data_IF_310064693841
#
_entry.id   IF_310064693841
#
_cell.length_a   1.000
_cell.length_b   1.000
_cell.length_c   1.000
_cell.angle_alpha   90.00
_cell.angle_beta   90.00
_cell.angle_gamma   90.00
#
_symmetry.space_group_name_H-M   'P 1'
#
loop_
_entity.id
_entity.type
_entity.pdbx_description
1 polymer ?
#
# COMPACT_ATOMS: atom_id res chain seq x y z
N UNK A 1 8.03 29.70 -2.55
CA UNK A 1 6.72 29.62 -3.56
C UNK A 1 5.90 28.56 -2.87
N UNK A 2 4.33 28.68 -2.96
CA UNK A 2 3.89 27.59 -2.39
C UNK A 2 4.13 26.37 -2.81
N UNK A 3 4.41 25.19 -2.18
CA UNK A 3 5.13 23.94 -2.54
C UNK A 3 3.84 23.48 -3.67
N UNK A 4 2.80 23.40 -2.73
CA UNK A 4 1.54 22.55 -3.72
C UNK A 4 1.54 22.75 -4.55
N UNK A 5 1.26 24.09 -5.70
CA UNK A 5 1.31 24.02 -6.82
C UNK A 5 2.02 24.03 -7.92
N UNK A 6 3.30 24.04 -7.33
CA UNK A 6 4.55 23.73 -7.97
C UNK A 6 4.83 22.16 -8.51
N UNK A 7 4.24 21.41 -7.06
CA UNK A 7 3.95 19.81 -7.03
C UNK A 7 3.28 19.35 -8.03
N UNK A 8 1.67 19.78 -7.99
CA UNK A 8 0.76 19.54 -8.94
C UNK A 8 1.26 19.99 -10.61
N UNK A 9 1.54 20.91 -10.56
CA UNK A 9 2.54 21.05 -12.14
C UNK A 9 3.69 19.78 -12.12
N UNK A 10 4.37 19.70 -11.70
CA UNK A 10 5.07 18.77 -11.52
C UNK A 10 4.82 17.38 -12.03
N UNK A 11 4.13 17.09 -11.23
CA UNK A 11 2.93 15.70 -11.46
C UNK A 11 1.89 15.44 -12.45
N UNK A 12 1.68 16.49 -12.59
CA UNK A 12 0.87 16.62 -14.03
C UNK A 12 1.34 16.10 -15.12
N UNK A 13 2.83 17.36 -15.50
CA UNK A 13 3.79 16.67 -16.52
C UNK A 13 4.58 15.39 -16.47
N UNK A 14 4.35 15.39 -15.50
CA UNK A 14 5.44 13.46 -15.17
C UNK A 14 4.30 12.63 -15.80
N UNK A 15 2.82 12.70 -15.20
CA UNK A 15 1.78 11.91 -15.76
C UNK A 15 2.05 11.86 -16.86
N UNK A 16 1.62 12.66 -17.84
CA UNK A 16 1.50 12.94 -19.10
C UNK A 16 3.34 12.11 -19.78
N UNK A 17 4.19 12.05 -19.29
CA UNK A 17 5.43 11.49 -19.53
C UNK A 17 5.23 9.95 -19.39
N UNK A 18 5.20 9.73 -17.95
CA UNK A 18 5.16 8.34 -17.91
C UNK A 18 4.09 7.75 -19.12
N UNK A 19 2.75 8.07 -18.68
CA UNK A 19 2.00 7.51 -20.24
C UNK A 19 2.44 7.24 -21.71
N UNK A 20 3.40 8.06 -22.07
CA UNK A 20 3.95 8.41 -23.25
C UNK A 20 5.24 7.29 -23.70
N UNK A 21 6.02 6.92 -22.54
CA UNK A 21 6.71 6.22 -22.11
C UNK A 21 6.19 5.07 -21.74
N UNK A 22 5.41 4.58 -20.98
CA UNK A 22 4.60 3.40 -20.60
C UNK A 22 5.56 3.13 -19.68
N UNK A 23 5.90 3.89 -18.76
CA UNK A 23 6.75 3.42 -17.27
C UNK A 23 5.34 3.94 -16.10
N UNK A 24 5.86 2.48 -14.88
CA UNK A 24 4.73 3.18 -13.96
C UNK A 24 5.13 4.40 -13.42
N UNK A 25 4.39 5.71 -12.95
CA UNK A 25 4.18 6.65 -13.00
C UNK A 25 5.05 6.61 -11.31
N UNK A 26 4.22 5.63 -10.33
CA UNK A 26 5.05 6.27 -9.35
C UNK A 26 6.88 6.13 -9.07
N UNK A 27 7.29 5.37 -9.41
CA UNK A 27 8.84 5.74 -9.22
C UNK A 27 9.50 6.90 -10.00
N UNK A 28 8.81 7.59 -11.17
CA UNK A 28 8.17 9.22 -11.47
C UNK A 28 8.57 9.93 -10.47
N UNK A 29 7.01 9.61 -9.60
CA UNK A 29 6.86 10.68 -8.51
C UNK A 29 8.04 10.54 -7.32
N UNK A 30 8.34 9.62 -6.81
CA UNK A 30 9.62 9.71 -5.97
C UNK A 30 10.63 9.98 -6.55
N UNK A 31 10.72 9.88 -7.78
CA UNK A 31 12.32 11.01 -8.39
C UNK A 31 12.05 11.88 -8.73
N UNK A 32 11.17 12.82 -8.85
CA UNK A 32 10.45 13.90 -9.34
C UNK A 32 10.74 14.87 -7.81
N UNK A 33 10.10 14.17 -6.44
CA UNK A 33 10.57 14.48 -5.27
C UNK A 33 12.02 14.82 -4.97
N UNK A 34 12.40 13.67 -4.90
CA UNK A 34 13.95 13.72 -4.94
C UNK A 34 14.60 14.66 -5.48
N UNK A 35 14.17 15.05 -6.87
CA UNK A 35 15.01 16.06 -7.53
C UNK A 35 14.76 17.45 -6.91
N UNK A 36 13.65 17.55 -6.82
CA UNK A 36 12.50 19.07 -6.12
C UNK A 36 13.08 19.48 -5.04
N UNK A 37 13.39 17.95 -4.25
CA UNK A 37 13.23 17.94 -2.48
C UNK A 37 14.81 18.28 -2.18
N UNK A 38 14.95 18.22 -1.09
CA UNK A 38 16.35 18.68 -0.09
C UNK A 38 17.32 18.37 -0.63
N UNK A 39 17.66 17.18 -1.27
CA UNK A 39 18.71 15.90 -1.59
C UNK A 39 19.00 16.71 -3.31
N UNK A 40 18.11 17.06 -4.00
CA UNK A 40 17.96 18.23 -5.18
C UNK A 40 18.35 19.57 -5.05
N UNK A 41 17.13 19.80 -6.14
CA UNK A 41 17.58 21.54 -6.89
C UNK A 41 16.97 22.28 -5.47
N UNK A 42 16.77 21.52 -4.57
CA UNK A 42 15.87 22.42 -3.46
C UNK A 42 14.75 23.53 -3.65
N UNK A 43 13.88 23.22 -4.37
CA UNK A 43 12.95 23.96 -5.08
C UNK A 43 11.37 23.88 -3.98
N UNK A 44 11.26 22.79 -3.35
CA UNK A 44 10.19 23.02 -2.43
C UNK A 44 10.76 21.79 -1.38
N UNK A 45 10.47 22.51 0.07
CA UNK A 45 10.13 22.07 1.60
C UNK A 45 9.08 21.36 1.37
N UNK A 46 9.29 20.24 2.87
CA UNK A 46 7.93 19.65 3.20
C UNK A 46 7.78 20.15 4.00
N UNK A 47 6.33 21.02 3.67
CA UNK A 47 5.63 21.51 5.06
C UNK A 47 4.27 20.85 5.57
N UNK A 48 3.91 20.87 6.74
CA UNK A 48 2.74 20.48 7.54
C UNK A 48 1.29 20.28 6.32
N UNK A 49 1.40 20.97 5.28
CA UNK A 49 -0.17 20.64 4.25
C UNK A 49 0.31 19.67 3.45
N UNK A 50 1.94 19.49 2.91
CA UNK A 50 2.21 18.67 2.50
C UNK A 50 2.03 17.15 2.55
N UNK A 51 2.84 17.13 4.28
CA UNK A 51 2.89 15.74 5.14
C UNK A 51 1.10 15.16 5.11
N UNK A 52 0.31 16.30 5.05
CA UNK A 52 -0.85 15.98 5.32
C UNK A 52 -1.78 15.40 4.31
N UNK A 53 -1.17 15.80 2.95
CA UNK A 53 -1.91 15.68 1.54
C UNK A 53 -1.30 14.13 1.40
N UNK A 54 0.12 13.70 1.78
CA UNK A 54 0.47 12.61 1.82
C UNK A 54 -0.18 11.24 2.46
N UNK A 55 -0.63 12.00 3.84
CA UNK A 55 -1.22 11.20 4.64
C UNK A 55 -3.24 10.48 4.03
N UNK A 56 -3.06 11.70 3.42
CA UNK A 56 -4.24 11.56 2.71
C UNK A 56 -4.51 10.32 1.80
N UNK A 57 -3.38 10.48 1.60
CA UNK A 57 -2.83 9.56 -0.10
C UNK A 57 -3.15 7.67 0.92
N UNK A 58 -2.14 7.74 1.91
CA UNK A 58 -1.56 6.42 2.24
C UNK A 58 -3.40 5.84 3.05
N UNK A 59 -4.51 7.01 3.50
CA UNK A 59 -5.57 6.18 3.97
C UNK A 59 -6.52 5.84 3.43
N UNK A 60 -6.34 6.77 2.11
CA UNK A 60 -7.68 6.56 0.90
C UNK A 60 -6.71 4.86 0.15
N UNK A 61 -5.42 4.80 0.20
CA UNK A 61 -4.84 3.78 -0.74
C UNK A 61 -5.68 2.41 0.73
N UNK A 62 -5.06 2.68 2.06
CA UNK A 62 -5.57 1.39 2.50
C UNK A 62 -7.02 1.32 2.37
N UNK A 63 -7.60 2.11 2.49
CA UNK A 63 -9.34 1.89 2.17
C UNK A 63 -9.37 1.05 1.19
N UNK A 64 -8.85 1.75 0.24
CA UNK A 64 -9.08 0.89 -0.89
C UNK A 64 -8.59 -0.57 -1.42
N UNK A 65 -7.43 -0.62 -0.54
CA UNK A 65 -6.57 -1.75 -1.00
C UNK A 65 -7.88 -2.94 0.08
N UNK A 66 -8.47 -2.79 1.10
CA UNK A 66 -9.57 -3.35 1.73
C UNK A 66 -11.14 -3.17 0.68
N UNK A 67 -11.21 -2.24 -0.27
CA UNK A 67 -12.17 -2.25 -0.73
C UNK A 67 -11.92 -3.95 -2.13
N UNK A 68 -10.74 -3.84 -2.50
CA UNK A 68 -10.46 -5.43 -3.50
C UNK A 68 -10.44 -6.33 -2.44
N UNK A 69 -10.07 -6.16 -1.07
CA UNK A 69 -10.25 -7.79 -0.58
C UNK A 69 -11.41 -8.10 -0.65
N UNK A 70 -11.76 -9.58 -1.20
CA UNK A 70 -12.69 -10.92 -1.19
C UNK A 70 -12.45 -12.11 -0.40
N UNK A 71 -12.72 -11.55 0.89
CA UNK A 71 -12.62 -12.88 1.84
C UNK A 71 -13.19 -14.15 1.36
N UNK A 72 -14.33 -14.43 0.31
CA UNK A 72 -14.64 -15.78 0.54
C UNK A 72 -14.41 -16.15 -0.81
N UNK A 73 -13.33 -15.71 -1.78
CA UNK A 73 -12.51 -16.09 -2.47
C UNK A 73 -11.27 -16.41 -2.15
N UNK A 74 -10.70 -15.83 -1.30
CA UNK A 74 -9.72 -16.58 -0.51
C UNK A 74 -9.93 -17.62 0.56
N UNK A 75 -11.47 -17.78 0.81
CA UNK A 75 -11.45 -18.94 1.25
C UNK A 75 -11.90 -20.17 0.60
N UNK A 76 -11.69 -20.38 -0.66
CA UNK A 76 -12.41 -21.12 -1.81
C UNK A 76 -11.35 -21.81 -2.75
N UNK A 77 -10.15 -20.80 -2.65
CA UNK A 77 -8.72 -21.04 -3.32
C UNK A 77 -7.45 -21.72 -2.76
N UNK A 78 -7.79 -21.77 -1.52
CA UNK A 78 -6.74 -21.90 0.00
C UNK A 78 -5.63 -22.68 0.19
N UNK A 79 -5.82 -23.93 -0.03
CA UNK A 79 -4.13 -23.97 0.21
C UNK A 79 -3.29 -24.00 -0.60
N UNK A 80 -3.06 -23.98 -2.28
CA UNK A 80 -2.30 -23.89 -2.86
C UNK A 80 -1.60 -22.13 -2.85
N UNK A 81 -2.88 -21.04 -2.76
CA UNK A 81 -2.87 -19.67 -2.83
C UNK A 81 -1.50 -19.45 -1.54
N UNK A 82 -2.13 -20.30 -0.36
CA UNK A 82 -1.31 -20.41 1.33
C UNK A 82 0.10 -20.76 0.96
N UNK A 83 0.09 -21.85 0.30
CA UNK A 83 1.88 -22.77 0.21
C UNK A 83 2.50 -21.35 -0.38
N UNK A 84 1.62 -20.61 -1.62
CA UNK A 84 2.78 -20.00 -2.64
C UNK A 84 3.16 -18.75 -1.89
N UNK A 85 1.97 -18.05 -1.10
CA UNK A 85 2.43 -17.05 -0.42
C UNK A 85 3.63 -17.39 0.83
N UNK A 86 3.44 -18.60 1.59
CA UNK A 86 4.45 -18.72 2.46
C UNK A 86 6.08 -19.12 1.41
N UNK A 87 6.00 -19.47 -0.02
CA UNK A 87 7.22 -19.62 0.29
C UNK A 87 7.60 -18.04 -0.38
N UNK A 88 6.86 -17.43 -0.79
CA UNK A 88 7.57 -15.98 -1.62
C UNK A 88 7.75 -14.77 -0.48
N UNK A 89 7.19 -14.72 1.13
CA UNK A 89 7.24 -14.94 1.94
C UNK A 89 8.14 -14.86 2.58
N UNK A 90 8.93 -16.49 2.75
CA UNK A 90 10.01 -16.88 3.30
C UNK A 90 11.40 -16.53 2.38
N UNK A 91 11.45 -16.66 1.32
CA UNK A 91 12.27 -16.31 -0.32
C UNK A 91 12.77 -15.28 0.22
N UNK A 92 11.48 -14.06 0.11
CA UNK A 92 12.18 -12.63 -0.09
C UNK A 92 12.82 -12.10 1.25
N UNK A 93 11.48 -12.49 2.92
CA UNK A 93 11.73 -11.92 3.60
C UNK A 93 13.47 -12.13 4.23
N UNK A 94 14.02 -13.42 4.10
CA UNK A 94 15.31 -14.60 4.41
C UNK A 94 16.35 -13.47 3.74
N UNK A 95 16.09 -13.38 2.19
CA UNK A 95 17.12 -13.10 1.11
C UNK A 95 17.38 -12.10 1.54
N UNK A 96 16.23 -10.83 1.80
CA UNK A 96 16.34 -9.40 2.30
C UNK A 96 16.71 -9.29 3.60
N UNK A 97 16.78 -9.92 4.78
CA UNK A 97 16.85 -9.67 6.27
C UNK A 97 18.59 -10.26 5.94
N UNK A 98 19.18 -11.22 5.68
CA UNK A 98 20.41 -11.84 5.09
C UNK A 98 20.90 -10.27 4.73
N UNK A 99 20.91 -10.36 3.62
CA UNK A 99 21.25 -9.39 3.03
C UNK A 99 21.56 -7.78 3.40
N UNK A 100 21.07 -7.34 4.26
CA UNK A 100 20.88 -6.60 5.40
C UNK A 100 21.42 -6.39 6.20
N UNK A 101 21.90 -7.87 6.87
CA UNK A 101 23.07 -7.98 8.12
C UNK A 101 23.86 -8.06 7.38
N UNK A 102 24.45 -8.30 6.22
CA UNK A 102 25.86 -8.83 5.67
C UNK A 102 26.03 -6.96 5.31
N UNK A 103 25.09 -6.40 5.04
CA UNK A 103 25.72 -4.77 4.86
C UNK A 103 26.19 -3.95 6.38
N UNK A 104 25.42 -4.84 7.37
CA UNK A 104 25.92 -4.24 8.52
C UNK A 104 25.09 -3.44 9.62
N UNK A 105 23.23 -3.69 9.03
CA UNK A 105 22.25 -3.09 9.38
C UNK A 105 21.96 -3.90 10.95
N UNK A 106 21.37 -3.29 11.75
CA UNK A 106 21.16 -4.55 12.89
C UNK A 106 19.72 -5.17 12.73
N UNK A 107 19.54 -5.90 13.46
CA UNK A 107 18.71 -7.27 13.15
C UNK A 107 17.27 -7.10 13.03
N UNK A 108 16.92 -5.70 13.58
CA UNK A 108 15.48 -4.90 13.41
C UNK A 108 15.23 -4.66 11.95
N UNK A 109 16.16 -3.31 11.89
CA UNK A 109 16.11 -3.01 10.23
C UNK A 109 16.43 -3.62 9.22
N UNK A 110 16.94 -4.77 9.41
CA UNK A 110 17.25 -6.05 8.39
C UNK A 110 16.05 -6.72 8.38
N UNK A 111 14.69 -6.47 9.61
CA UNK A 111 13.94 -7.44 9.38
C UNK A 111 12.69 -6.65 8.41
N UNK A 112 12.93 -5.38 8.82
CA UNK A 112 12.02 -4.17 7.84
C UNK A 112 12.64 -4.74 6.54
N UNK A 113 13.84 -3.94 6.36
CA UNK A 113 14.53 -4.69 4.69
C UNK A 113 14.09 -5.80 4.31
N UNK A 114 13.85 -7.22 5.10
CA UNK A 114 13.38 -8.20 4.46
C UNK A 114 12.30 -8.12 4.20
N UNK A 115 11.00 -7.58 5.34
CA UNK A 115 9.87 -7.41 5.13
C UNK A 115 9.45 -6.54 3.76
N UNK A 116 10.17 -5.37 3.41
CA UNK A 116 9.88 -4.85 2.36
C UNK A 116 10.03 -5.42 0.74
N UNK A 117 10.68 -6.73 0.78
CA UNK A 117 11.35 -7.56 -0.71
C UNK A 117 9.91 -8.18 -0.83
N UNK A 118 9.53 -8.43 0.22
CA UNK A 118 8.42 -9.55 0.26
C UNK A 118 7.17 -8.78 -0.68
N UNK A 119 7.00 -7.69 -0.45
CA UNK A 119 5.75 -6.76 -0.85
C UNK A 119 5.89 -6.54 -2.77
N UNK A 120 4.76 -6.75 -2.92
CA UNK A 120 4.91 -6.34 -4.65
C UNK A 120 3.65 -5.58 -4.89
N UNK A 121 4.19 -4.42 -5.76
CA UNK A 121 3.14 -3.79 -6.29
C UNK A 121 2.27 -3.72 -7.00
N UNK A 122 0.74 -4.64 -6.58
CA UNK A 122 -0.45 -4.62 -7.31
C UNK A 122 -0.55 -3.84 -8.47
N UNK A 123 -0.19 -2.45 -8.53
CA UNK A 123 -0.50 -1.99 -9.31
C UNK A 123 -0.05 -1.76 -10.47
N UNK A 124 1.82 -2.16 -10.24
CA UNK A 124 2.51 -2.09 -11.46
C UNK A 124 2.36 -3.77 -12.21
N UNK A 125 2.01 -4.62 -11.33
CA UNK A 125 1.64 -6.05 -11.71
C UNK A 125 0.12 -6.15 -12.71
N UNK A 126 -0.58 -5.92 -12.11
CA UNK A 126 -1.66 -5.36 -12.99
C UNK A 126 -1.59 -4.78 -14.61
N UNK A 127 -1.06 -3.52 -14.07
CA UNK A 127 -0.77 -2.65 -15.60
C UNK A 127 0.16 -3.56 -16.21
N UNK A 128 0.85 -4.40 -16.32
CA UNK A 128 1.92 -5.44 -16.67
C UNK A 128 0.88 -6.76 -17.55
N UNK A 129 0.12 -7.38 -16.78
CA UNK A 129 -0.86 -8.33 -16.93
C UNK A 129 -1.55 -8.01 -18.21
N UNK A 130 -2.32 -6.27 -18.24
CA UNK A 130 -3.03 -5.99 -19.02
C UNK A 130 -2.54 -5.37 -20.22
N UNK A 131 -1.25 -4.73 -20.27
CA UNK A 131 -0.67 -4.58 -21.37
C UNK A 131 0.15 -5.49 -22.05
N UNK A 132 0.28 -6.66 -21.41
CA UNK A 132 0.39 -8.17 -21.92
C UNK A 132 -0.51 -8.93 -22.41
N UNK A 133 -1.61 -8.62 -22.39
CA UNK A 133 -3.10 -9.17 -22.56
C UNK A 133 -2.91 -10.53 -21.79
N UNK A 134 -2.74 -10.61 -20.60
CA UNK A 134 -2.77 -12.19 -20.30
C UNK A 134 -3.77 -11.79 -18.84
N UNK A 135 -4.52 -10.79 -18.84
CA UNK A 135 -5.50 -10.44 -17.43
C UNK A 135 -6.05 -12.05 -17.06
N UNK A 136 -6.70 -12.69 -18.24
CA UNK A 136 -7.56 -13.42 -18.33
C UNK A 136 -6.70 -14.91 -18.01
N UNK A 137 -5.42 -14.85 -18.20
CA UNK A 137 -5.05 -16.01 -18.12
C UNK A 137 -5.22 -16.74 -17.07
N UNK A 138 -5.44 -18.53 -16.66
CA UNK A 138 -5.14 -18.74 -15.50
C UNK A 138 -3.88 -18.48 -14.49
N UNK A 139 -2.45 -18.20 -15.10
CA UNK A 139 -1.75 -17.98 -14.34
C UNK A 139 -1.59 -15.98 -13.64
N UNK A 140 -2.70 -15.66 -14.19
CA UNK A 140 -2.84 -14.07 -13.71
C UNK A 140 -4.10 -14.24 -12.95
N UNK A 141 -4.73 -15.42 -12.62
CA UNK A 141 -5.48 -15.40 -11.29
C UNK A 141 -4.61 -15.89 -10.22
N UNK A 142 -3.40 -16.50 -10.18
CA UNK A 142 -2.91 -17.25 -9.12
C UNK A 142 -1.83 -16.11 -8.77
N UNK A 143 -1.73 -14.99 -9.51
CA UNK A 143 -0.47 -13.77 -9.48
C UNK A 143 -1.56 -12.78 -8.62
N UNK A 144 -2.79 -12.58 -9.17
CA UNK A 144 -3.29 -11.75 -8.58
C UNK A 144 -3.64 -12.08 -6.79
N UNK A 145 -4.40 -13.62 -6.93
CA UNK A 145 -4.45 -13.88 -5.35
C UNK A 145 -3.07 -13.84 -4.53
N UNK A 146 -2.01 -14.19 -4.85
CA UNK A 146 -0.65 -14.02 -4.27
C UNK A 146 -0.26 -12.53 -3.57
N UNK A 147 -0.95 -11.68 -4.67
CA UNK A 147 -1.01 -10.13 -4.49
C UNK A 147 -1.80 -9.49 -3.35
N UNK A 148 -2.81 -10.55 -3.13
CA UNK A 148 -3.97 -9.78 -2.24
C UNK A 148 -3.52 -10.80 -1.10
N UNK A 149 -3.02 -11.50 -0.68
CA UNK A 149 -2.46 -12.45 0.08
C UNK A 149 -0.80 -11.64 0.68
N UNK A 150 -0.56 -11.35 -0.61
CA UNK A 150 0.79 -10.31 -0.05
C UNK A 150 0.29 -8.73 0.72
N UNK A 151 -0.29 -8.67 0.28
CA UNK A 151 -1.07 -7.32 0.88
C UNK A 151 -1.63 -7.67 2.58
N UNK A 152 -2.38 -9.01 2.65
CA UNK A 152 -2.71 -8.71 4.02
C UNK A 152 -1.41 -9.39 5.07
N UNK A 153 -0.13 -10.10 4.59
CA UNK A 153 0.95 -10.66 5.08
C UNK A 153 1.71 -9.34 5.71
N UNK A 154 1.69 -8.18 4.48
CA UNK A 154 2.27 -6.75 4.95
C UNK A 154 1.17 -6.59 6.15
N UNK A 155 0.51 -6.11 6.28
CA UNK A 155 -0.49 -5.32 7.13
C UNK A 155 -0.11 -6.24 8.80
N UNK A 156 -0.06 -7.67 8.66
CA UNK A 156 0.82 -8.37 9.71
C UNK A 156 1.98 -7.52 9.70
N UNK A 157 2.79 -7.65 8.88
CA UNK A 157 4.22 -7.22 9.24
C UNK A 157 4.30 -6.11 9.61
N UNK A 158 3.73 -4.96 8.83
CA UNK A 158 3.65 -4.05 9.74
C UNK A 158 2.77 -3.59 11.20
N UNK A 159 2.42 -4.30 11.59
CA UNK A 159 1.88 -4.53 12.58
C UNK A 159 2.87 -5.39 13.74
N UNK A 160 3.95 -6.37 13.42
CA UNK A 160 4.78 -6.45 14.16
C UNK A 160 5.78 -5.58 14.62
N UNK A 161 6.01 -5.02 13.06
CA UNK A 161 7.13 -4.11 13.36
C UNK A 161 6.66 -2.73 14.14
N UNK A 162 5.46 -2.58 14.22
CA UNK A 162 4.92 -1.23 15.15
C UNK A 162 4.56 -2.14 16.58
N UNK A 163 4.49 -3.15 16.78
CA UNK A 163 4.45 -3.54 18.00
C UNK A 163 5.06 -3.77 18.77
N UNK A 164 6.87 -3.65 18.35
CA UNK A 164 8.05 -2.93 19.23
C UNK A 164 8.05 -2.18 20.28
N UNK A 165 6.87 -1.11 20.47
CA UNK A 165 5.95 -0.51 21.33
C UNK A 165 5.45 -0.61 22.15
N UNK A 166 5.00 -2.34 22.49
CA UNK A 166 3.89 -2.38 23.62
C UNK A 166 3.68 -3.43 23.73
N UNK A 167 2.86 -4.15 24.69
CA UNK A 167 2.49 -5.45 24.94
C UNK A 167 1.88 -6.02 23.43
N UNK A 168 2.36 -6.96 22.62
CA UNK A 168 1.28 -7.79 21.54
C UNK A 168 0.22 -7.82 21.71
N UNK A 169 -0.10 -9.26 22.78
CA UNK A 169 -1.50 -9.65 23.62
C UNK A 169 -2.40 -8.55 23.68
N UNK A 170 -1.84 -7.57 24.14
CA UNK A 170 -2.82 -6.55 24.49
C UNK A 170 -3.49 -5.31 23.52
N UNK A 171 -2.78 -5.77 22.45
CA UNK A 171 -3.02 -5.26 21.00
C UNK A 171 -3.32 -5.85 19.86
N UNK A 172 -3.45 -7.12 19.73
CA UNK A 172 -4.60 -7.81 19.17
C UNK A 172 -5.10 -7.89 19.61
N UNK A 173 -5.74 -8.41 20.90
CA UNK A 173 -7.01 -8.16 21.57
C UNK A 173 -7.90 -7.14 21.07
N UNK A 174 -7.23 -5.53 21.40
CA UNK A 174 -7.53 -4.43 20.82
C UNK A 174 -8.05 -4.30 19.30
N UNK A 175 -7.25 -4.77 18.19
CA UNK A 175 -7.49 -4.87 16.72
C UNK A 175 -8.35 -6.09 16.80
N UNK A 176 -8.70 -6.94 17.15
CA UNK A 176 -9.76 -8.17 16.94
C UNK A 176 -10.89 -7.45 17.71
N UNK A 177 -10.94 -6.79 18.98
CA UNK A 177 -11.91 -6.44 19.17
C UNK A 177 -12.52 -5.04 18.33
N UNK A 178 -11.30 -4.18 17.90
CA UNK A 178 -12.00 -2.81 16.93
C UNK A 178 -12.54 -3.36 15.44
N UNK A 179 -11.75 -4.29 15.10
CA UNK A 179 -12.52 -5.43 13.87
C UNK A 179 -13.89 -5.81 13.99
N UNK A 180 -13.64 -5.86 14.84
CA UNK A 180 -15.49 -6.91 15.18
C UNK A 180 -16.17 -5.70 15.32
N UNK A 181 -15.90 -5.03 16.40
CA UNK A 181 -16.94 -3.89 15.89
C UNK A 181 -17.44 -3.06 14.90
N UNK A 182 -16.19 -2.80 14.14
CA UNK A 182 -16.58 -2.63 12.72
C UNK A 182 -17.47 -3.22 11.87
N UNK A 183 -17.07 -4.71 11.63
CA UNK A 183 -18.04 -5.66 11.18
C UNK A 183 -19.36 -5.70 11.06
N UNK A 184 -19.46 -5.63 12.82
CA UNK A 184 -21.00 -5.15 13.19
C UNK A 184 -21.35 -4.02 13.13
N UNK A 185 -20.93 -3.20 12.80
CA UNK A 185 -21.50 -1.62 12.65
C UNK A 185 -22.13 -1.67 11.38
N UNK A 186 -20.98 -2.36 10.41
CA UNK A 186 -21.55 -2.38 8.72
C UNK A 186 -22.76 -3.13 8.74
N UNK A 187 -22.52 -4.18 8.83
CA UNK A 187 -23.19 -5.20 9.21
C UNK A 187 -25.33 -4.85 9.16
N UNK A 188 -25.05 -4.21 11.00
CA UNK A 188 -26.12 -3.20 11.50
C UNK A 188 -26.96 -2.22 10.52
N UNK A 189 -25.89 -1.14 10.38
CA UNK A 189 -25.95 0.18 9.13
C UNK A 189 -25.97 -0.52 7.66
N UNK A 190 -26.06 -1.93 7.51
CA UNK A 190 -26.01 -2.41 5.59
C UNK A 190 -27.23 -1.60 5.16
N UNK A 191 -28.50 -1.77 5.08
CA UNK A 191 -29.72 -1.02 4.37
C UNK A 191 -29.36 0.65 4.14
N UNK A 192 -29.30 1.19 5.48
CA UNK A 192 -28.75 2.93 5.25
C UNK A 192 -27.92 3.23 4.41
N UNK A 193 -26.66 2.27 4.13
CA UNK A 193 -25.44 2.75 3.81
C UNK A 193 -25.55 2.17 2.54
N UNK A 194 -26.21 1.43 2.18
CA UNK A 194 -26.90 0.85 0.29
C UNK A 194 -27.37 1.70 -0.05
N UNK A 195 -28.54 2.30 0.67
CA UNK A 195 -29.19 3.27 -0.03
C UNK A 195 -28.50 4.73 -0.15
N UNK A 196 -27.70 5.06 1.19
CA UNK A 196 -27.10 6.12 0.23
C UNK A 196 -26.01 6.35 -0.25
N UNK A 197 -24.95 5.11 -0.34
CA UNK A 197 -24.02 4.72 -1.41
C UNK A 197 -24.48 4.79 -2.84
N UNK A 198 -25.97 4.53 -3.13
CA UNK A 198 -26.42 4.19 -4.74
C UNK A 198 -26.79 5.81 -5.13
N UNK A 199 -26.74 6.55 -4.59
CA UNK A 199 -26.99 8.18 -4.97
C UNK A 199 -26.10 8.59 -5.50
N UNK A 200 -26.89 9.23 -6.74
CA UNK A 200 -26.18 9.64 -7.86
C UNK A 200 -25.77 11.30 -7.38
N UNK A 201 -25.60 11.50 -6.29
CA UNK A 201 -25.23 13.13 -5.55
C UNK A 201 -23.65 13.24 -5.14
N UNK A 202 -23.84 14.17 -3.96
CA UNK A 202 -22.38 14.39 -3.36
C UNK A 202 -22.57 13.16 -2.38
N UNK A 203 -23.81 12.96 -1.81
CA UNK A 203 -23.64 12.14 -0.68
C UNK A 203 -22.50 10.83 -0.42
N UNK A 204 -22.32 10.25 -1.44
CA UNK A 204 -21.22 8.93 -1.43
C UNK A 204 -20.10 9.59 -1.29
N UNK A 205 -19.61 10.89 -2.06
CA UNK A 205 -18.53 10.93 -1.67
C UNK A 205 -18.08 11.34 -0.25
N UNK A 206 -18.40 12.66 0.44
CA UNK A 206 -19.12 13.27 1.88
C UNK A 206 -18.96 11.88 2.83
N UNK A 207 -19.42 10.83 2.52
CA UNK A 207 -19.67 9.52 3.27
C UNK A 207 -18.49 8.86 3.14
N UNK A 208 -17.65 8.70 1.66
CA UNK A 208 -16.02 7.78 2.04
C UNK A 208 -15.51 8.95 2.44
N UNK A 209 -15.54 10.67 2.16
CA UNK A 209 -14.06 11.14 3.23
C UNK A 209 -14.36 11.00 4.74
N UNK A 210 -15.59 11.10 4.80
CA UNK A 210 -15.91 10.85 6.40
C UNK A 210 -15.72 9.45 7.35
N UNK A 211 -15.73 8.80 6.41
CA UNK A 211 -15.34 6.95 7.13
C UNK A 211 -13.94 7.12 7.22
N UNK A 212 -13.51 7.39 5.77
CA UNK A 212 -11.96 7.15 5.53
C UNK A 212 -10.99 7.77 6.90
N UNK A 213 -11.38 9.23 7.18
CA UNK A 213 -11.18 9.94 8.11
C UNK A 213 -11.36 9.63 9.26
N UNK A 214 -12.37 9.65 9.46
CA UNK A 214 -13.17 8.92 10.55
C UNK A 214 -12.23 7.93 11.61
N UNK A 215 -11.94 6.68 10.29
CA UNK A 215 -11.57 5.40 10.57
C UNK A 215 -9.75 5.60 11.30
N UNK A 216 -9.57 6.78 10.25
CA UNK A 216 -8.11 6.91 10.76
C UNK A 216 -7.94 7.75 12.62
N UNK A 217 -8.44 8.53 12.26
CA UNK A 217 -8.63 9.58 13.74
C UNK A 217 -8.93 8.26 14.70
N UNK A 218 -9.79 7.23 14.96
CA UNK A 218 -10.25 6.81 15.32
C UNK A 218 -8.89 5.67 16.38
N UNK A 219 -8.46 4.89 14.91
CA UNK A 219 -7.34 4.57 15.00
C UNK A 219 -6.21 5.23 15.85
N UNK A 220 -6.07 6.16 15.57
CA UNK A 220 -4.97 7.62 16.53
C UNK A 220 -4.99 7.69 17.67
N UNK A 221 -6.54 7.64 18.43
CA UNK A 221 -7.27 8.39 19.13
C UNK A 221 -6.83 6.53 20.44
N UNK A 222 -7.32 5.50 19.93
CA UNK A 222 -7.08 4.17 20.44
C UNK A 222 -5.72 3.62 20.32
N UNK A 223 -4.63 4.34 19.85
CA UNK A 223 -3.77 3.87 19.73
C UNK A 223 -3.43 2.54 18.99
N UNK A 224 -3.97 2.22 17.62
CA UNK A 224 -3.88 1.04 17.13
C UNK A 224 -3.00 1.84 15.55
N UNK A 225 -2.72 0.56 14.89
CA UNK A 225 -2.64 1.00 13.11
C UNK A 225 -3.60 1.21 12.44
N UNK A 226 -3.17 2.67 11.67
CA UNK A 226 -4.52 2.73 10.85
C UNK A 226 -5.02 2.29 9.76
N UNK A 227 -4.28 1.25 9.28
CA UNK A 227 -4.20 0.38 8.32
C UNK A 227 -5.22 -1.33 8.45
N UNK A 228 -5.17 -1.19 9.93
CA UNK A 228 -6.39 -2.49 10.42
C UNK A 228 -7.48 -1.74 10.66
N UNK A 229 -8.00 -0.90 10.75
CA UNK A 229 -10.01 -0.26 10.39
C UNK A 229 -10.10 0.11 9.49
N UNK A 230 -9.03 0.96 8.41
CA UNK A 230 -9.33 1.16 7.27
C UNK A 230 -9.50 -0.12 5.94
N UNK A 231 -8.87 -1.01 6.36
CA UNK A 231 -8.67 -2.39 5.13
C UNK A 231 -9.95 -3.00 5.85
N UNK A 232 -10.19 -2.85 6.83
CA UNK A 232 -11.46 -3.96 7.64
C UNK A 232 -12.64 -3.47 7.14
N UNK A 233 -12.92 -1.61 6.99
CA UNK A 233 -13.82 -1.01 7.00
C UNK A 233 -14.20 -1.43 5.06
N UNK A 234 -13.14 -1.08 4.39
CA UNK A 234 -13.09 -1.73 2.74
C UNK A 234 -13.64 -2.72 2.37
N UNK A 235 -13.02 -3.54 3.44
CA UNK A 235 -13.38 -5.18 3.28
C UNK A 235 -15.10 -5.28 3.31
N UNK A 236 -15.18 -4.48 4.54
CA UNK A 236 -16.68 -4.88 4.78
C UNK A 236 -17.73 -4.29 3.82
N UNK A 237 -17.23 -2.90 3.42
CA UNK A 237 -18.45 -2.12 2.78
C UNK A 237 -18.03 -2.68 1.22
N UNK A 238 -17.04 -3.82 0.60
CA UNK A 238 -17.12 -3.96 -0.30
C UNK A 238 -17.96 -5.62 -0.69
N UNK A 239 -18.81 -5.97 0.15
CA UNK A 239 -19.73 -6.76 0.62
C UNK A 239 -21.26 -6.11 0.40
N UNK A 240 -21.57 -4.64 0.10
CA UNK A 240 -22.55 -4.16 0.00
C UNK A 240 -22.72 -3.12 -0.69
N UNK A 241 -21.68 -2.57 -1.92
CA UNK A 241 -21.57 -1.49 -2.56
C UNK A 241 -20.43 -1.59 -3.23
N UNK A 242 -19.86 -2.51 -4.04
CA UNK A 242 -18.06 -2.46 -4.53
C UNK A 242 -17.51 -1.62 -5.31
N UNK A 243 -18.85 -1.75 -6.27
CA UNK A 243 -17.98 -1.20 -7.68
C UNK A 243 -18.95 0.28 -7.60
N UNK A 244 -19.64 0.87 -6.35
CA UNK A 244 -19.79 2.66 -6.62
C UNK A 244 -18.76 3.08 -5.58
N UNK A 245 -17.97 2.58 -4.45
CA UNK A 245 -17.41 2.51 -3.84
C UNK A 245 -16.14 2.86 -4.41
N UNK A 246 -15.56 1.45 -4.99
CA UNK A 246 -14.36 1.80 -6.21
C UNK A 246 -13.57 2.75 -6.90
N UNK A 247 -15.52 3.22 -7.62
CA UNK A 247 -15.44 4.13 -8.49
C UNK A 247 -15.24 5.24 -8.21
N UNK A 248 -15.60 5.79 -6.39
CA UNK A 248 -15.82 6.93 -6.30
C UNK A 248 -14.70 7.35 -5.23
N UNK A 249 -13.77 6.46 -4.86
CA UNK A 249 -12.34 6.36 -3.96
C UNK A 249 -11.27 6.53 -4.86
N UNK A 250 -10.99 5.61 -5.86
CA UNK A 250 -10.08 5.71 -6.99
C UNK A 250 -9.66 6.73 -7.53
N UNK A 251 -10.69 7.71 -7.87
CA UNK A 251 -9.86 9.14 -8.97
C UNK A 251 -9.10 10.08 -7.25
N UNK A 252 -9.57 9.57 -6.17
CA UNK A 252 -9.00 10.37 -4.84
C UNK A 252 -7.29 10.05 -4.49
N UNK A 253 -7.58 8.30 -4.55
CA UNK A 253 -6.45 7.85 -4.33
C UNK A 253 -5.39 8.55 -5.14
N UNK A 254 -6.02 8.02 -6.58
CA UNK A 254 -4.57 8.62 -7.21
C UNK A 254 -3.99 9.26 -7.00
N UNK A 255 -4.90 10.69 -7.15
CA UNK A 255 -4.29 11.90 -6.79
C UNK A 255 -3.57 12.03 -5.44
N UNK A 256 -4.03 11.79 -4.57
CA UNK A 256 -3.52 11.54 -3.36
C UNK A 256 -1.59 10.74 -2.88
N UNK A 257 -1.98 9.59 -3.72
CA UNK A 257 -1.01 8.68 -4.15
C UNK A 257 0.50 9.62 -4.58
N UNK A 258 0.24 10.16 -5.60
CA UNK A 258 0.63 10.74 -6.38
C UNK A 258 1.36 12.20 -5.72
N UNK A 259 0.61 12.42 -5.13
CA UNK A 259 1.10 13.41 -3.99
C UNK A 259 2.13 13.01 -2.92
N UNK A 260 1.70 11.35 -2.17
CA UNK A 260 2.30 11.02 -0.64
C UNK A 260 3.74 10.54 -1.69
N UNK A 261 4.00 10.28 -2.56
CA UNK A 261 4.90 9.40 -3.48
C UNK A 261 6.10 10.62 -3.89
N UNK A 262 5.27 11.55 -4.51
CA UNK A 262 6.38 13.05 -4.72
C UNK A 262 6.89 13.51 -3.25
N UNK A 263 6.00 13.82 -2.53
CA UNK A 263 6.36 14.66 -1.31
C UNK A 263 7.35 13.43 -0.29
N UNK A 264 7.49 12.04 -0.49
CA UNK A 264 8.26 11.22 0.00
C UNK A 264 9.48 11.10 -0.27
N UNK A 265 9.36 11.64 -2.04
CA UNK A 265 10.74 11.86 -2.69
C UNK A 265 11.36 12.85 -2.08
N UNK A 266 10.60 14.38 -1.68
CA UNK A 266 11.08 15.63 -1.35
C UNK A 266 11.79 15.01 0.02
N UNK A 267 11.17 14.74 1.02
CA UNK A 267 11.44 14.18 2.56
C UNK A 267 13.12 13.35 2.32
N UNK A 268 13.66 12.50 1.04
CA UNK A 268 14.38 11.91 0.94
C UNK A 268 15.82 12.61 0.87
N UNK A 269 16.45 12.67 2.62
CA UNK A 269 18.06 12.71 2.66
C UNK A 269 19.12 11.94 2.01
N UNK A 270 19.34 12.20 0.40
CA UNK A 270 20.82 11.03 0.24
C UNK A 270 22.17 11.83 1.38
N UNK A 271 22.21 10.90 1.82
CA UNK A 271 23.49 11.07 2.85
C UNK A 271 24.70 10.37 1.83
N UNK A 272 25.45 10.92 2.33
CA UNK A 272 26.83 10.66 1.03
C UNK A 272 27.06 9.34 1.79
N UNK A 273 27.07 8.82 3.12
CA UNK A 273 27.55 7.92 3.85
C UNK A 273 26.35 6.84 2.95
N UNK A 274 25.51 6.99 2.16
CA UNK A 274 24.73 5.25 1.53
C UNK A 274 25.95 5.11 0.82
N UNK A 275 26.55 3.92 0.49
CA UNK A 275 27.44 3.68 -0.87
C UNK A 275 26.60 2.93 -1.68
N UNK A 276 26.57 3.66 -2.73
CA UNK A 276 26.26 3.15 -3.95
C UNK A 276 25.98 1.29 -4.27
N UNK A 277 27.40 1.02 -4.11
CA UNK A 277 27.33 -0.67 -4.23
C UNK A 277 26.23 -1.40 -3.10
N UNK A 278 26.06 -0.79 -2.30
CA UNK A 278 25.02 -1.22 -1.49
C UNK A 278 23.58 -1.41 -2.04
N UNK A 279 23.29 -0.12 -2.05
CA UNK A 279 22.18 0.01 -2.70
C UNK A 279 21.78 -0.89 -4.04
N UNK A 280 23.34 -0.74 -4.87
CA UNK A 280 23.13 -2.00 -5.98
C UNK A 280 22.69 -3.47 -5.68
N UNK A 281 23.36 -3.78 -4.34
CA UNK A 281 23.87 -5.00 -4.22
C UNK A 281 22.22 -5.63 -3.73
N UNK A 282 21.65 -4.93 -2.89
CA UNK A 282 20.10 -4.67 -2.22
C UNK A 282 19.77 -4.98 -3.37
N UNK A 283 18.88 -3.95 -4.05
CA UNK A 283 18.21 -4.04 -5.34
C UNK A 283 18.64 -4.91 -6.64
N UNK A 284 19.88 -5.78 -6.61
CA UNK A 284 20.04 -6.82 -7.52
C UNK A 284 19.45 -8.41 -6.32
N UNK A 285 19.90 -8.17 -4.85
CA UNK A 285 19.45 -9.41 -4.16
C UNK A 285 17.73 -9.31 -4.05
N UNK A 286 16.92 -8.03 -4.25
CA UNK A 286 15.24 -8.09 -4.15
C UNK A 286 15.11 -8.50 -5.57
N UNK A 287 15.38 -8.18 -6.41
CA UNK A 287 15.02 -8.91 -7.82
C UNK A 287 14.98 -10.23 -7.98
N UNK A 288 16.76 -11.08 -7.82
CA UNK A 288 16.68 -12.10 -7.48
C UNK A 288 16.23 -13.28 -6.65
N UNK A 289 15.13 -12.19 -5.26
CA UNK A 289 14.39 -13.10 -4.64
C UNK A 289 13.11 -13.24 -5.24
N UNK A 290 12.58 -12.10 -6.24
CA UNK A 290 11.36 -12.23 -6.81
C UNK A 290 11.57 -13.46 -7.97
N UNK A 291 12.69 -13.18 -8.65
CA UNK A 291 12.66 -14.44 -9.50
C UNK A 291 12.97 -15.64 -9.02
N UNK A 292 13.62 -16.47 -7.42
CA UNK A 292 13.92 -17.49 -7.33
C UNK A 292 12.02 -17.43 -7.08
N UNK A 293 11.41 -17.03 -5.80
CA UNK A 293 10.37 -17.42 -5.45
C UNK A 293 9.41 -17.92 -6.29
N UNK A 294 8.95 -16.94 -7.80
CA UNK A 294 8.56 -16.87 -8.63
C UNK A 294 8.79 -18.97 -9.05
N UNK A 295 9.84 -19.22 -9.52
CA UNK A 295 10.42 -20.30 -10.34
C UNK A 295 10.00 -21.84 -9.12
N UNK A 296 10.07 -20.90 -7.89
CA UNK A 296 9.72 -22.29 -7.23
C UNK A 296 8.08 -22.72 -6.88
N UNK A 297 7.07 -21.41 -7.14
CA UNK A 297 5.77 -21.24 -6.83
C UNK A 297 5.44 -21.93 -8.04
N UNK A 298 5.95 -21.87 -9.18
CA UNK A 298 5.81 -22.33 -10.96
C UNK A 298 5.92 -23.77 -11.07
N UNK A 299 6.53 -24.45 -10.05
CA UNK A 299 6.75 -26.11 -10.28
C UNK A 299 5.45 -26.78 -9.01
#
# INVERSE_FOLDING_TARGET
MDAIPLALIALFVLVLTARKVGLPPIPLYIIAGLLMGVSGFRLIDGDAISAYLGHLGLIFLLFYAGLELKPRRILRQGSGILVSGLIDLNVNLFLGFFAALLLGFNPFDAFVIGSAFFDTSSAVALATLIENRRLLSAESEIIIWLMVLEDLIMVFLIFVVSAELGNPLFLLVKIATVGILLILLVLLLRKPLTFALQREDEVPFIFTFAVVIGASALALVINIPEAVPLIALGSVLSYSVPSVLQKTVAPFRDVFLAVLFFFFGVTIHLSLAISLPAVLLISLVALCSKVISGLLIGE
#
